data_IF_150084220482
#
_entry.id   IF_150084220482
#
_cell.length_a   1.000
_cell.length_b   1.000
_cell.length_c   1.000
_cell.angle_alpha   90.00
_cell.angle_beta   90.00
_cell.angle_gamma   90.00
#
_symmetry.space_group_name_H-M   'P 1'
#
loop_
_entity.id
_entity.type
_entity.pdbx_description
1 polymer ?
#
# COMPACT_ATOMS: atom_id res chain seq x y z
N UNK A 1 -9.71 -8.10 10.83
CA UNK A 1 -9.14 -8.32 10.69
C UNK A 1 -7.58 -7.86 11.33
N UNK A 2 -6.74 -8.90 12.27
CA UNK A 2 -5.50 -8.83 12.88
C UNK A 2 -4.06 -8.21 12.51
N UNK A 3 -3.25 -7.97 12.71
CA UNK A 3 -1.87 -6.92 12.35
C UNK A 3 -1.46 -7.84 11.12
N UNK A 4 -1.32 -9.26 11.54
CA UNK A 4 -0.52 -10.34 10.42
C UNK A 4 -1.19 -10.89 9.15
N UNK A 5 -2.55 -10.40 9.36
CA UNK A 5 -3.09 -10.69 7.88
C UNK A 5 -3.47 -9.40 6.99
N UNK A 6 -3.42 -8.35 7.97
CA UNK A 6 -3.56 -6.74 7.18
C UNK A 6 -1.85 -6.67 5.98
N UNK A 7 -0.82 -7.16 7.16
CA UNK A 7 0.80 -7.49 6.50
C UNK A 7 0.73 -8.50 5.47
N UNK A 8 0.27 -9.30 5.76
CA UNK A 8 -0.04 -10.31 4.17
C UNK A 8 -0.90 -10.18 3.13
N UNK A 9 -1.74 -9.22 3.53
CA UNK A 9 -2.64 -8.80 2.32
C UNK A 9 -1.80 -7.78 2.04
N UNK A 10 -1.10 -6.66 2.58
CA UNK A 10 -0.69 -5.50 1.86
C UNK A 10 0.80 -5.76 1.06
N UNK A 11 1.44 -7.09 1.57
CA UNK A 11 2.65 -7.53 0.79
C UNK A 11 2.23 -8.63 -0.09
N UNK A 12 1.12 -9.09 -0.43
CA UNK A 12 1.01 -9.85 -1.48
C UNK A 12 0.91 -9.09 -3.03
N UNK A 13 1.55 -9.24 -3.52
CA UNK A 13 1.88 -8.23 -4.94
C UNK A 13 2.61 -7.17 -4.99
N UNK A 14 3.34 -6.96 -3.83
CA UNK A 14 3.98 -5.94 -3.74
C UNK A 14 5.60 -6.05 -4.34
N UNK A 15 6.37 -5.45 -5.43
CA UNK A 15 7.60 -5.88 -5.91
C UNK A 15 8.61 -5.61 -5.04
N UNK A 16 8.58 -4.59 -3.99
CA UNK A 16 9.40 -4.58 -3.03
C UNK A 16 8.66 -3.79 -2.10
N UNK A 17 9.27 -3.56 -0.50
CA UNK A 17 9.17 -3.17 0.57
C UNK A 17 10.12 -3.09 1.42
N UNK A 18 10.30 -1.54 1.48
CA UNK A 18 11.39 -1.22 2.20
C UNK A 18 10.90 -1.31 3.87
N UNK A 19 11.54 -2.17 4.35
CA UNK A 19 11.51 -2.17 5.75
C UNK A 19 10.19 -2.93 6.15
N UNK A 20 9.53 -4.49 6.61
CA UNK A 20 8.73 -5.05 6.51
C UNK A 20 8.58 -4.72 7.79
N UNK A 21 9.16 -4.66 8.77
CA UNK A 21 9.40 -4.39 10.50
C UNK A 21 8.58 -3.13 11.03
N UNK A 22 9.38 -2.24 10.10
CA UNK A 22 8.59 -0.71 10.67
C UNK A 22 7.20 -0.72 10.09
N UNK A 23 6.44 -1.15 8.93
CA UNK A 23 5.15 -1.41 8.44
C UNK A 23 4.26 -2.04 9.16
N UNK A 24 4.74 -3.12 10.06
CA UNK A 24 4.17 -4.19 11.23
C UNK A 24 3.79 -3.36 12.31
N UNK A 25 5.12 -2.64 12.74
CA UNK A 25 5.04 -1.42 13.84
C UNK A 25 3.88 -0.80 13.84
N UNK A 26 3.74 0.54 12.51
CA UNK A 26 3.04 1.17 12.17
C UNK A 26 1.04 0.59 12.33
N UNK A 27 1.26 -0.53 11.39
CA UNK A 27 -0.21 -1.38 12.00
C UNK A 27 -0.41 -1.81 13.18
N UNK A 28 0.67 -1.82 13.93
CA UNK A 28 0.37 -2.12 15.20
C UNK A 28 -0.26 -0.70 15.95
N UNK A 29 0.08 0.37 16.08
CA UNK A 29 -0.35 1.60 16.19
C UNK A 29 -1.68 1.97 16.62
N UNK A 30 -2.56 0.97 15.87
CA UNK A 30 -3.90 0.98 16.01
C UNK A 30 -4.90 2.54 15.81
N UNK A 31 -4.13 2.85 15.03
CA UNK A 31 -4.60 4.26 14.32
C UNK A 31 -4.90 4.25 12.27
N UNK A 32 -5.53 4.98 12.17
CA UNK A 32 -5.54 5.00 10.79
C UNK A 32 -4.28 5.07 9.80
N UNK A 33 -3.49 4.74 9.28
CA UNK A 33 -2.51 5.28 8.88
C UNK A 33 -2.51 6.09 7.36
N UNK A 34 -1.83 7.09 7.22
CA UNK A 34 -1.94 7.84 5.75
C UNK A 34 -1.03 7.00 4.78
N UNK A 35 -1.42 6.78 3.66
CA UNK A 35 -0.97 6.01 2.56
C UNK A 35 -0.80 7.05 1.62
N UNK A 36 0.22 7.67 0.58
CA UNK A 36 0.37 8.62 -0.10
C UNK A 36 0.71 7.96 -1.32
N UNK A 37 -0.20 8.44 -2.53
CA UNK A 37 -0.23 8.05 -3.89
C UNK A 37 -0.02 9.67 -4.87
N UNK A 38 1.40 9.38 -5.56
CA UNK A 38 1.46 10.48 -6.56
C UNK A 38 1.32 10.09 -7.65
N UNK A 39 0.44 10.84 -8.47
CA UNK A 39 -0.08 10.24 -9.89
C UNK A 39 0.30 12.43 -10.73
N UNK A 40 1.03 12.15 -11.88
CA UNK A 40 1.28 13.16 -12.51
C UNK A 40 -0.05 13.19 -13.62
N UNK A 41 -0.27 14.08 -13.16
CA UNK A 41 -1.69 15.11 -14.51
C UNK A 41 -1.12 15.32 -15.78
N UNK A 42 -0.43 14.84 -16.53
CA UNK A 42 0.48 15.36 -17.98
C UNK A 42 -0.53 14.93 -18.56
N UNK A 43 -1.33 13.26 -18.57
CA UNK A 43 -2.34 12.82 -19.46
C UNK A 43 -3.79 12.53 -18.15
N UNK A 44 -4.72 12.72 -19.23
CA UNK A 44 -6.13 12.25 -18.15
C UNK A 44 -6.42 11.05 -18.47
N UNK A 45 -5.69 9.97 -18.99
CA UNK A 45 -6.00 8.41 -19.38
C UNK A 45 -6.31 8.22 -18.25
N UNK A 46 -6.95 7.70 -18.16
CA UNK A 46 -6.75 5.82 -16.57
C UNK A 46 -6.91 4.81 -17.36
N UNK A 47 -5.66 4.12 -17.79
CA UNK A 47 -5.67 3.07 -18.48
C UNK A 47 -5.79 1.95 -16.83
N UNK A 48 -5.78 0.33 -17.23
CA UNK A 48 -5.51 -0.84 -16.22
C UNK A 48 -4.32 -0.86 -15.19
N UNK A 49 -3.08 -0.38 -15.94
CA UNK A 49 -2.29 -0.04 -15.38
C UNK A 49 -2.04 1.02 -13.64
N UNK A 50 -3.24 1.39 -13.98
CA UNK A 50 -3.27 2.49 -12.64
C UNK A 50 -4.24 1.26 -11.64
N UNK A 51 -4.85 0.59 -12.30
CA UNK A 51 -5.66 -0.28 -10.86
C UNK A 51 -4.74 -1.01 -10.13
N UNK A 52 -3.57 -1.47 -10.80
CA UNK A 52 -2.49 -2.06 -10.02
C UNK A 52 -2.23 -1.60 -8.51
N UNK A 53 -1.72 -0.29 -8.29
CA UNK A 53 -1.55 0.53 -7.27
C UNK A 53 -3.26 0.62 -6.29
N UNK A 54 -4.07 0.35 -6.88
CA UNK A 54 -5.24 1.19 -6.38
C UNK A 54 -6.46 0.37 -5.60
N UNK A 55 -5.64 -1.05 -5.68
CA UNK A 55 -6.00 -2.93 -5.21
C UNK A 55 -5.87 -2.85 -4.27
#
# INVERSE_FOLDING_TARGET
MNMPDQLARLTRGAAQIISEAELAEKLSANRPLRVKLGVDPTSADIHLGHTVVLR
#
